data_IF_075343316839
#
_entry.id   IF_075343316839
#
_cell.length_a   1.000
_cell.length_b   1.000
_cell.length_c   1.000
_cell.angle_alpha   90.00
_cell.angle_beta   90.00
_cell.angle_gamma   90.00
#
_symmetry.space_group_name_H-M   'P 1'
#
loop_
_entity.id
_entity.type
_entity.pdbx_description
1 polymer ?
#
# COMPACT_ATOMS: atom_id res chain seq x y z
N UNK A 1 -44.49 8.57 22.11
CA UNK A 1 -44.17 7.30 22.39
C UNK A 1 -43.13 7.02 21.35
N UNK A 2 -41.96 6.84 22.02
CA UNK A 2 -40.91 7.21 20.95
C UNK A 2 -39.81 5.30 21.64
N UNK A 3 -40.06 4.34 20.50
CA UNK A 3 -39.59 3.03 20.62
C UNK A 3 -38.18 3.65 20.94
N UNK A 4 -37.35 3.46 21.76
CA UNK A 4 -35.95 2.98 22.09
C UNK A 4 -35.80 1.65 20.90
N UNK A 5 -35.36 2.02 20.33
CA UNK A 5 -35.17 0.60 18.82
C UNK A 5 -33.55 0.54 19.97
N UNK A 6 -33.96 -0.95 20.10
CA UNK A 6 -32.54 -1.50 20.49
C UNK A 6 -31.00 -1.41 19.38
N UNK A 7 -29.82 -1.19 20.28
CA UNK A 7 -28.88 -0.86 19.19
C UNK A 7 -28.70 -2.45 18.29
N UNK A 8 -29.33 -3.27 18.87
CA UNK A 8 -28.98 -4.11 17.84
C UNK A 8 -30.37 -4.28 16.39
N UNK A 9 -30.96 -4.00 16.66
CA UNK A 9 -32.21 -3.60 15.88
C UNK A 9 -31.83 -2.98 15.00
N UNK A 10 -30.97 -1.73 14.80
CA UNK A 10 -30.63 -0.76 14.42
C UNK A 10 -29.45 -1.36 13.73
N UNK A 11 -28.48 -2.00 14.11
CA UNK A 11 -27.30 -2.88 13.77
C UNK A 11 -27.96 -3.94 12.71
N UNK A 12 -29.09 -4.46 12.86
CA UNK A 12 -29.40 -5.81 12.09
C UNK A 12 -30.52 -5.21 11.07
N UNK A 13 -30.83 -4.08 10.83
CA UNK A 13 -31.51 -3.48 9.92
C UNK A 13 -30.79 -2.60 9.27
N UNK A 14 -29.37 -2.40 9.38
CA UNK A 14 -28.42 -1.26 8.93
C UNK A 14 -27.66 -3.03 8.05
N UNK A 15 -27.04 -3.75 8.88
CA UNK A 15 -26.60 -4.72 7.95
C UNK A 15 -27.04 -6.15 7.16
N UNK A 16 -28.96 -5.11 6.91
CA UNK A 16 -29.62 -5.86 5.72
C UNK A 16 -29.59 -5.33 4.98
N UNK A 17 -29.65 -3.84 4.89
CA UNK A 17 -29.19 -3.14 3.85
C UNK A 17 -27.99 -3.50 2.70
N UNK A 18 -28.60 -3.51 1.64
CA UNK A 18 -27.91 -4.41 0.52
C UNK A 18 -26.36 -3.18 0.40
N UNK A 19 -26.60 -2.09 0.49
CA UNK A 19 -25.79 -0.89 0.29
C UNK A 19 -24.70 -1.12 1.20
N UNK A 20 -25.21 -1.27 2.51
CA UNK A 20 -24.16 -1.31 3.51
C UNK A 20 -23.43 -2.62 3.38
N UNK A 21 -23.79 -3.70 2.74
CA UNK A 21 -22.96 -4.55 2.92
C UNK A 21 -21.92 -4.62 1.27
N UNK A 22 -22.11 -4.12 0.76
CA UNK A 22 -21.57 -3.85 -0.62
C UNK A 22 -20.12 -2.96 -0.06
N UNK A 23 -20.81 -1.89 0.90
CA UNK A 23 -19.56 -1.32 1.19
C UNK A 23 -18.54 -1.67 2.34
N UNK A 24 -18.78 -2.76 3.40
CA UNK A 24 -18.45 -3.23 4.16
C UNK A 24 -17.42 -4.31 3.71
N UNK A 25 -18.02 -5.17 2.63
CA UNK A 25 -17.33 -6.25 1.50
C UNK A 25 -16.26 -5.71 0.95
N UNK A 26 -16.33 -4.59 0.57
CA UNK A 26 -14.80 -3.96 -0.76
C UNK A 26 -14.46 -3.10 0.57
N UNK A 27 -14.38 -2.76 1.79
CA UNK A 27 -13.80 -2.42 3.17
C UNK A 27 -13.01 -3.41 3.32
N UNK A 28 -13.43 -4.92 3.47
CA UNK A 28 -12.36 -5.28 3.63
C UNK A 28 -12.10 -6.31 2.97
N UNK A 29 -12.29 -6.44 1.59
CA UNK A 29 -11.57 -7.18 0.39
C UNK A 29 -10.23 -5.86 0.19
N UNK A 30 -10.39 -4.70 0.33
CA UNK A 30 -9.05 -3.63 0.41
C UNK A 30 -8.41 -3.65 1.83
N UNK A 31 -8.97 -4.01 2.93
CA UNK A 31 -7.91 -4.48 4.10
C UNK A 31 -7.05 -5.84 3.84
N UNK A 32 -8.05 -7.28 3.43
CA UNK A 32 -7.33 -8.20 3.20
C UNK A 32 -6.05 -8.28 1.79
N UNK A 33 -6.15 -7.44 1.33
CA UNK A 33 -5.56 -7.07 0.04
C UNK A 33 -4.03 -6.18 0.66
N UNK A 34 -4.26 -5.17 1.21
CA UNK A 34 -3.46 -4.21 1.79
C UNK A 34 -2.45 -5.25 2.38
N UNK A 35 -3.25 -6.35 3.12
CA UNK A 35 -2.11 -7.28 4.35
C UNK A 35 -1.51 -8.31 3.05
N UNK A 36 -1.94 -8.60 2.48
CA UNK A 36 -1.19 -9.48 1.30
C UNK A 36 -0.42 -8.25 0.47
N UNK A 37 -0.51 -7.49 0.03
CA UNK A 37 0.78 -6.79 -0.45
C UNK A 37 1.80 -5.98 0.31
N UNK A 38 1.47 -5.92 1.66
CA UNK A 38 2.42 -5.60 2.99
C UNK A 38 3.22 -6.24 2.97
N UNK A 39 3.49 -7.91 2.75
CA UNK A 39 3.85 -9.25 3.57
C UNK A 39 4.88 -9.07 1.82
N UNK A 40 4.48 -9.21 0.55
CA UNK A 40 4.71 -9.23 -0.52
C UNK A 40 6.36 -8.25 -0.60
N UNK A 41 5.38 -6.74 -0.25
CA UNK A 41 6.48 -5.78 -0.40
C UNK A 41 7.46 -5.65 0.78
N UNK A 42 7.62 -6.53 2.12
CA UNK A 42 8.27 -6.71 3.41
C UNK A 42 9.23 -7.40 2.64
N UNK A 43 8.75 -8.65 1.96
CA UNK A 43 10.12 -9.31 1.12
C UNK A 43 11.15 -8.92 0.11
N UNK A 44 9.94 -7.99 -0.86
CA UNK A 44 10.89 -7.38 -2.12
C UNK A 44 11.51 -6.16 -1.64
N UNK A 45 11.18 -5.10 -0.43
CA UNK A 45 11.90 -4.44 0.62
C UNK A 45 13.51 -4.91 1.12
N UNK A 46 13.24 -5.94 1.22
CA UNK A 46 14.45 -6.69 2.26
C UNK A 46 15.29 -7.18 1.10
N UNK A 47 14.83 -7.64 -0.08
CA UNK A 47 15.45 -8.04 -1.00
C UNK A 47 16.77 -6.96 -1.85
N UNK A 48 15.71 -5.86 -2.38
CA UNK A 48 16.55 -4.37 -2.99
C UNK A 48 17.36 -4.31 -1.38
N UNK A 49 17.12 -4.15 -0.31
CA UNK A 49 18.06 -3.69 0.48
C UNK A 49 19.58 -4.46 0.27
N UNK A 50 18.84 -5.63 0.57
CA UNK A 50 20.49 -7.00 0.97
C UNK A 50 21.23 -6.54 -0.97
N UNK A 51 20.46 -6.45 -1.79
CA UNK A 51 20.94 -6.19 -2.95
C UNK A 51 22.11 -4.99 -3.46
N UNK A 52 21.18 -3.58 -2.95
CA UNK A 52 21.87 -2.55 -2.49
C UNK A 52 23.18 -2.83 -1.43
N UNK A 53 23.43 -2.91 -0.64
CA UNK A 53 24.26 -3.48 0.88
C UNK A 53 25.66 -4.61 -0.33
N UNK A 54 25.06 -5.08 -1.24
CA UNK A 54 26.25 -6.30 -1.87
C UNK A 54 26.76 -4.96 -2.85
N UNK A 55 26.34 -4.39 -3.94
CA UNK A 55 26.80 -3.43 -4.72
C UNK A 55 27.89 -2.71 -3.99
N UNK A 56 27.29 -2.15 -2.68
CA UNK A 56 27.85 -0.76 -1.87
C UNK A 56 29.54 -1.24 -1.68
N UNK A 57 29.70 -2.67 -1.05
CA UNK A 57 30.49 -3.43 -0.33
C UNK A 57 31.15 -2.97 0.83
N UNK A 58 30.72 -2.11 1.66
CA UNK A 58 30.65 -1.55 2.79
C UNK A 58 29.56 -1.15 3.55
N UNK A 59 29.52 -1.55 4.82
CA UNK A 59 28.88 -1.62 5.85
C UNK A 59 28.57 -0.52 6.55
N UNK A 60 29.74 0.56 6.41
CA UNK A 60 30.38 1.87 7.39
C UNK A 60 29.33 2.80 7.41
N UNK A 61 28.69 3.09 8.51
CA UNK A 61 27.50 4.41 8.89
C UNK A 61 27.73 5.59 8.69
N UNK A 62 27.14 6.27 7.96
CA UNK A 62 27.31 7.49 8.14
C UNK A 62 26.89 8.19 9.67
N UNK A 63 28.08 8.60 10.19
CA UNK A 63 27.75 9.75 11.18
C UNK A 63 27.10 10.83 11.45
N UNK A 64 27.11 11.69 9.88
CA UNK A 64 26.58 12.81 9.52
C UNK A 64 25.26 12.83 9.80
N UNK A 65 25.10 11.77 9.00
CA UNK A 65 23.35 11.89 8.36
C UNK A 65 23.22 12.93 7.27
N UNK A 66 24.09 12.99 6.07
CA UNK A 66 24.33 13.38 4.85
C UNK A 66 22.78 14.01 4.69
N UNK A 67 22.40 13.16 4.01
CA UNK A 67 20.91 13.12 3.83
C UNK A 67 19.89 14.90 4.68
N UNK A 68 20.34 14.83 5.47
CA UNK A 68 19.37 15.91 6.21
C UNK A 68 20.45 17.30 6.37
N UNK A 69 21.96 17.41 6.44
CA UNK A 69 22.56 18.34 6.25
C UNK A 69 22.76 18.70 5.11
N UNK A 70 22.32 18.77 3.83
CA UNK A 70 22.45 19.64 2.84
C UNK A 70 21.02 19.41 1.87
N UNK A 71 20.63 21.20 2.09
CA UNK A 71 19.19 21.04 1.47
C UNK A 71 18.83 21.72 -0.06
N UNK A 72 18.72 20.40 -0.88
CA UNK A 72 18.83 20.28 -2.27
C UNK A 72 18.98 18.41 -2.40
N UNK A 73 18.71 18.44 -4.01
CA UNK A 73 19.26 16.97 -4.28
C UNK A 73 20.52 16.75 -4.90
N UNK A 74 21.36 17.57 -4.64
CA UNK A 74 22.80 17.83 -5.18
C UNK A 74 23.55 16.77 -4.25
N UNK A 75 24.23 15.86 -4.37
CA UNK A 75 24.94 15.12 -3.43
C UNK A 75 26.43 15.76 -2.90
N UNK A 76 26.53 17.01 -3.11
CA UNK A 76 28.00 17.67 -2.87
C UNK A 76 27.99 18.13 -1.57
N UNK A 77 29.64 17.25 -1.15
CA UNK A 77 29.32 17.21 0.25
C UNK A 77 29.14 16.17 1.17
N UNK A 78 28.38 15.18 0.45
CA UNK A 78 27.87 14.01 1.17
C UNK A 78 29.51 12.97 1.89
N UNK A 79 29.52 12.11 2.03
CA UNK A 79 30.28 10.67 2.33
C UNK A 79 30.08 10.27 1.15
N UNK A 80 31.12 9.67 0.69
CA UNK A 80 31.13 8.69 -0.29
C UNK A 80 30.14 7.42 -0.01
N UNK A 81 29.60 6.93 0.82
CA UNK A 81 28.87 5.85 1.40
C UNK A 81 27.20 6.55 1.02
N UNK A 82 26.56 7.75 1.56
CA UNK A 82 25.89 8.17 1.52
C UNK A 82 25.66 8.66 -0.23
N UNK A 83 26.48 8.31 -0.94
CA UNK A 83 26.47 8.89 -2.58
C UNK A 83 26.45 7.79 -3.12
N UNK A 84 26.79 6.60 -2.56
CA UNK A 84 26.69 5.47 -3.50
C UNK A 84 24.94 4.77 -3.10
N UNK A 85 24.68 5.05 -1.62
CA UNK A 85 23.21 4.80 -1.33
C UNK A 85 22.12 5.33 -2.19
N UNK A 86 22.62 6.54 -2.20
CA UNK A 86 22.22 7.68 -3.08
C UNK A 86 21.47 7.36 -4.34
N UNK A 87 22.56 7.24 -4.93
CA UNK A 87 22.53 6.60 -6.49
C UNK A 87 21.99 4.85 -6.45
N UNK A 88 22.24 4.27 -5.65
CA UNK A 88 21.41 2.91 -5.83
C UNK A 88 19.45 2.84 -5.71
N UNK A 89 19.42 3.57 -4.65
CA UNK A 89 18.16 4.61 -4.40
C UNK A 89 17.31 5.02 -5.69
N UNK A 90 18.32 5.53 -6.18
CA UNK A 90 17.86 6.19 -7.52
C UNK A 90 17.60 5.34 -8.98
N UNK A 91 19.04 4.59 -8.40
CA UNK A 91 18.60 3.64 -10.15
C UNK A 91 17.48 2.91 -9.67
N UNK A 92 16.93 2.81 -8.44
CA UNK A 92 15.52 1.78 -8.75
C UNK A 92 14.06 2.50 -8.53
N UNK A 93 14.16 4.17 -8.67
CA UNK A 93 13.13 4.69 -9.04
C UNK A 93 13.14 4.83 -10.37
N UNK A 94 11.37 4.50 -10.43
CA UNK A 94 10.99 4.86 -11.70
C UNK A 94 11.40 6.59 -12.19
N UNK A 95 11.50 6.49 -13.91
CA UNK A 95 11.80 7.57 -14.74
C UNK A 95 11.35 8.45 -14.11
N UNK A 96 10.28 8.81 -14.48
CA UNK A 96 9.11 9.89 -13.52
C UNK A 96 9.23 10.28 -12.23
N UNK A 97 9.87 9.31 -11.69
CA UNK A 97 9.79 9.84 -10.48
C UNK A 97 11.05 10.18 -9.56
N UNK A 98 12.58 9.72 -10.45
CA UNK A 98 13.61 10.66 -10.10
C UNK A 98 13.88 11.86 -9.64
N UNK A 99 13.10 12.41 -10.30
CA UNK A 99 13.08 14.03 -10.19
C UNK A 99 12.23 14.71 -8.97
N UNK A 100 11.48 13.49 -8.13
CA UNK A 100 10.51 13.49 -7.08
C UNK A 100 11.14 13.47 -5.79
N UNK A 101 12.24 12.37 -5.95
CA UNK A 101 13.05 11.66 -5.06
C UNK A 101 12.90 12.78 -3.84
N UNK A 102 13.34 13.07 -2.49
CA UNK A 102 13.61 13.81 -1.52
C UNK A 102 14.40 13.48 -0.70
N UNK A 103 15.50 12.91 -0.85
CA UNK A 103 16.41 12.06 -0.02
C UNK A 103 17.06 12.86 1.34
N UNK A 104 16.50 14.15 1.50
CA UNK A 104 16.56 15.03 2.57
C UNK A 104 15.49 14.71 3.45
N UNK A 105 14.95 14.03 3.46
CA UNK A 105 13.65 13.72 4.59
C UNK A 105 13.62 11.94 4.46
N UNK A 106 15.21 11.30 4.34
CA UNK A 106 15.51 10.64 5.21
C UNK A 106 16.61 10.81 6.39
N UNK A 107 16.65 9.21 6.69
CA UNK A 107 17.96 9.54 7.82
C UNK A 107 18.70 8.37 7.26
N UNK A 108 20.05 9.03 6.20
CA UNK A 108 20.94 8.11 6.05
C UNK A 108 22.04 7.65 6.51
N UNK A 109 21.97 8.17 7.85
CA UNK A 109 22.96 7.42 8.95
C UNK A 109 22.21 5.58 8.95
N UNK A 110 21.00 5.30 8.37
CA UNK A 110 20.08 4.18 9.09
C UNK A 110 19.96 3.19 7.40
N UNK A 111 20.23 4.21 6.62
CA UNK A 111 20.72 2.91 5.47
C UNK A 111 21.00 1.69 5.10
N UNK A 112 22.44 1.87 5.41
CA UNK A 112 23.27 0.20 5.99
C UNK A 112 22.11 -0.67 6.47
N UNK A 113 21.06 -0.30 7.66
CA UNK A 113 20.98 -1.58 8.62
C UNK A 113 19.57 -1.66 8.48
N UNK A 114 19.07 -0.52 7.77
CA UNK A 114 17.18 -0.43 7.73
C UNK A 114 16.71 -0.03 6.77
N UNK A 115 16.19 -1.58 5.93
CA UNK A 115 15.31 -1.73 4.55
C UNK A 115 14.10 -0.56 4.77
N UNK A 116 13.56 -0.31 5.45
CA UNK A 116 12.54 0.32 5.59
C UNK A 116 12.91 1.70 5.48
N UNK A 117 13.75 2.26 5.99
CA UNK A 117 14.24 3.78 5.79
C UNK A 117 14.53 3.85 4.36
N UNK A 118 15.25 3.10 3.98
CA UNK A 118 15.15 2.99 1.79
C UNK A 118 14.14 3.15 1.42
N UNK A 119 13.33 2.53 1.70
CA UNK A 119 11.72 1.96 1.15
C UNK A 119 11.07 3.34 1.14
N UNK A 120 11.16 4.24 2.14
CA UNK A 120 10.38 5.47 2.61
C UNK A 120 10.65 6.74 1.12
N UNK A 121 11.97 6.09 0.13
CA UNK A 121 12.57 7.36 -1.31
C UNK A 121 11.41 6.75 -2.06
N UNK A 122 10.36 5.67 -2.04
CA UNK A 122 9.65 5.48 -2.98
C UNK A 122 7.98 5.58 -2.41
N UNK A 123 8.04 6.82 -1.29
CA UNK A 123 6.60 6.70 -0.84
C UNK A 123 6.77 7.97 -0.60
N UNK A 124 5.81 9.00 -1.20
CA UNK A 124 5.72 10.86 -1.05
C UNK A 124 5.16 10.79 -0.18
N UNK A 125 5.82 11.55 0.47
CA UNK A 125 4.97 12.01 2.15
C UNK A 125 4.46 10.85 3.49
N UNK A 126 5.32 9.99 2.88
CA UNK A 126 5.72 8.83 4.24
C UNK A 126 6.13 9.80 5.31
N UNK A 127 4.85 9.65 6.15
CA UNK A 127 5.61 10.32 8.00
C UNK A 127 6.12 9.69 8.13
N UNK A 128 6.90 10.68 8.90
CA UNK A 128 8.47 9.69 9.95
C UNK A 128 8.12 8.74 11.24
N UNK A 129 6.82 8.28 11.41
CA UNK A 129 6.68 6.87 12.09
C UNK A 129 6.09 6.24 11.29
N UNK A 130 6.04 6.16 9.65
CA UNK A 130 5.57 5.03 9.27
C UNK A 130 6.23 3.73 9.20
N UNK A 131 7.44 3.52 10.15
CA UNK A 131 7.94 2.63 10.86
C UNK A 131 8.01 2.01 12.34
N UNK A 132 7.38 2.94 13.13
CA UNK A 132 6.95 2.45 14.52
C UNK A 132 5.75 1.83 15.40
N UNK A 133 4.85 1.89 14.36
CA UNK A 133 3.29 1.49 14.47
C UNK A 133 2.99 0.18 13.77
N UNK A 134 2.69 -0.82 14.05
CA UNK A 134 2.41 -1.80 13.26
C UNK A 134 1.20 -1.77 11.84
N UNK A 135 0.33 -1.24 12.88
CA UNK A 135 -1.15 -0.37 12.06
C UNK A 135 -0.97 0.07 10.67
N UNK A 136 0.24 1.07 10.55
CA UNK A 136 0.67 2.25 9.67
C UNK A 136 1.08 1.08 8.40
N UNK A 137 1.83 0.19 8.21
CA UNK A 137 2.61 -0.87 7.35
C UNK A 137 0.90 -1.67 6.66
N UNK A 138 0.05 -1.54 6.80
CA UNK A 138 -1.15 -2.10 6.71
C UNK A 138 -2.10 -1.09 5.91
N UNK A 139 -2.06 -0.07 5.37
CA UNK A 139 -2.66 0.92 4.60
C UNK A 139 -1.98 1.17 2.64
N UNK A 140 -2.83 0.62 2.35
CA UNK A 140 -2.71 0.40 0.83
C UNK A 140 -2.26 1.74 0.00
N UNK A 141 -2.35 2.61 0.43
CA UNK A 141 -1.80 3.83 -0.24
C UNK A 141 -0.11 3.51 -0.37
N UNK A 142 0.47 3.40 0.82
CA UNK A 142 1.76 3.14 1.18
C UNK A 142 2.58 2.76 -0.33
N UNK A 143 1.99 0.84 0.39
CA UNK A 143 1.96 -0.25 -0.67
C UNK A 143 1.90 0.37 -2.17
N UNK A 144 0.61 1.25 -2.77
CA UNK A 144 0.50 1.52 -4.13
C UNK A 144 2.05 2.39 -4.52
N UNK A 145 2.18 3.80 -3.70
CA UNK A 145 3.03 4.30 -3.82
C UNK A 145 4.21 3.59 -4.31
N UNK A 146 4.70 2.57 -3.17
CA UNK A 146 6.19 2.01 -3.33
C UNK A 146 6.03 1.54 -4.84
N UNK A 147 4.90 0.42 -5.10
CA UNK A 147 4.41 -0.08 -5.97
C UNK A 147 4.94 0.71 -7.87
N UNK A 148 4.43 1.53 -7.69
CA UNK A 148 4.05 3.03 -8.47
C UNK A 148 5.16 3.48 -8.44
N UNK A 149 6.63 3.65 -7.85
CA UNK A 149 7.29 4.55 -8.11
C UNK A 149 8.96 3.75 -8.02
N UNK A 150 8.95 2.40 -7.91
CA UNK A 150 9.82 1.50 -7.85
C UNK A 150 9.81 0.49 -9.36
N UNK A 151 10.56 0.56 -9.59
CA UNK A 151 11.64 0.28 -11.07
C UNK A 151 11.16 -1.35 -11.16
N UNK A 152 11.70 -2.38 -9.88
CA UNK A 152 11.66 -3.39 -9.64
C UNK A 152 10.41 -3.73 -9.85
N UNK A 153 9.39 -3.17 -9.30
CA UNK A 153 8.03 -4.00 -9.24
C UNK A 153 7.46 -3.52 -10.69
N UNK A 154 6.59 -4.31 -11.49
CA UNK A 154 6.30 -4.15 -13.08
C UNK A 154 5.12 -4.24 -12.53
N UNK A 155 4.11 -3.38 -12.33
CA UNK A 155 2.32 -3.28 -12.36
C UNK A 155 2.71 -1.94 -13.13
N UNK A 156 1.29 -1.94 -13.96
CA UNK A 156 0.85 -0.52 -15.12
C UNK A 156 0.50 0.52 -13.95
N UNK A 157 0.88 1.92 -14.23
CA UNK A 157 0.50 3.27 -13.50
C UNK A 157 -1.13 3.16 -13.80
N UNK A 158 -1.55 3.12 -14.58
CA UNK A 158 -3.13 2.71 -14.74
C UNK A 158 -3.69 1.66 -13.81
N UNK A 159 -2.91 0.49 -13.54
CA UNK A 159 -3.91 -0.64 -12.83
C UNK A 159 -3.75 0.38 -11.00
N UNK A 160 -2.22 0.74 -10.86
CA UNK A 160 -2.41 1.86 -9.37
C UNK A 160 -3.37 2.69 -9.56
N UNK A 161 -3.69 3.63 -10.33
CA UNK A 161 -4.65 4.64 -10.63
C UNK A 161 -5.87 4.36 -10.22
N UNK A 162 -6.23 3.05 -10.73
CA UNK A 162 -7.35 2.42 -10.82
C UNK A 162 -8.10 2.02 -9.52
N UNK A 163 -6.70 1.52 -8.55
CA UNK A 163 -6.92 0.74 -7.43
C UNK A 163 -7.19 2.05 -6.36
N UNK A 164 -5.86 3.11 -6.76
CA UNK A 164 -6.38 4.16 -6.11
C UNK A 164 -7.77 4.86 -5.84
N UNK A 165 -8.44 5.51 -7.09
CA UNK A 165 -9.66 5.43 -7.08
C UNK A 165 -10.71 5.17 -6.51
N UNK A 166 -10.42 3.47 -6.25
CA UNK A 166 -11.34 2.54 -5.73
C UNK A 166 -11.64 2.67 -4.36
N UNK A 167 -10.27 2.97 -3.97
CA UNK A 167 -9.69 2.71 -2.41
C UNK A 167 -10.30 3.94 -2.00
N UNK A 168 -10.26 5.48 -2.43
CA UNK A 168 -10.71 6.82 -2.39
C UNK A 168 -12.06 6.68 -2.53
N UNK A 169 -12.87 6.10 -3.12
CA UNK A 169 -14.49 5.73 -3.22
C UNK A 169 -14.90 5.00 -2.23
N UNK A 170 -14.63 4.07 -1.16
CA UNK A 170 -15.11 3.44 -0.64
C UNK A 170 -14.60 4.23 0.65
N UNK A 171 -13.43 5.05 0.86
CA UNK A 171 -13.23 5.42 1.82
C UNK A 171 -14.11 6.90 2.38
N UNK A 172 -14.18 7.46 1.08
CA UNK A 172 -15.31 8.90 1.07
C UNK A 172 -16.79 8.41 1.33
N UNK A 173 -16.77 7.21 1.14
CA UNK A 173 -18.19 7.16 1.53
C UNK A 173 -18.38 6.61 3.16
N UNK A 174 -17.70 6.64 3.95
CA UNK A 174 -17.36 6.27 5.35
C UNK A 174 -18.29 6.86 5.97
N UNK A 175 -19.03 7.80 5.76
CA UNK A 175 -20.38 8.66 6.50
C UNK A 175 -21.02 7.65 6.14
N UNK A 176 -21.63 7.53 4.95
CA UNK A 176 -23.04 6.60 4.32
C UNK A 176 -23.05 5.59 4.90
N UNK A 177 -21.65 4.78 4.51
CA UNK A 177 -21.27 3.29 4.48
C UNK A 177 -22.07 3.01 3.50
N UNK A 178 -22.36 3.71 2.29
CA UNK A 178 -23.15 2.86 1.52
C UNK A 178 -22.09 3.22 -0.59
N UNK A 179 -22.61 1.83 -1.00
CA UNK A 179 -22.08 1.52 -2.04
C UNK A 179 -23.05 0.82 -2.78
N UNK A 180 -22.97 1.29 -4.24
CA UNK A 180 -23.71 0.63 -5.14
C UNK A 180 -22.69 -1.17 -5.19
N UNK A 181 -23.73 -1.87 -5.92
CA UNK A 181 -22.91 -3.45 -6.42
C UNK A 181 -22.12 -3.63 -7.67
N UNK A 182 -22.24 -2.24 -8.42
CA UNK A 182 -21.63 -2.16 -9.71
C UNK A 182 -20.05 -1.66 -9.17
N UNK A 183 -20.27 -0.59 -8.14
CA UNK A 183 -19.38 -0.37 -7.25
C UNK A 183 -18.23 -0.67 -6.51
N UNK A 184 -18.89 -1.78 -6.00
CA UNK A 184 -18.13 -3.06 -4.80
C UNK A 184 -17.61 -3.99 -5.88
N UNK A 185 -18.22 -4.50 -6.91
CA UNK A 185 -17.59 -5.14 -8.28
C UNK A 185 -16.53 -4.60 -9.32
N UNK A 186 -16.62 -3.27 -9.05
CA UNK A 186 -15.08 -2.50 -10.10
C UNK A 186 -14.39 -2.33 -8.98
N UNK A 187 -14.49 -2.15 -7.51
CA UNK A 187 -13.00 -2.12 -6.20
C UNK A 187 -12.86 -4.00 -6.33
N UNK A 188 -13.71 -4.87 -6.28
CA UNK A 188 -12.81 -6.34 -5.99
C UNK A 188 -12.12 -6.12 -7.56
N UNK A 189 -12.68 -5.92 -8.66
CA UNK A 189 -12.58 -6.11 -9.78
C UNK A 189 -10.70 -5.60 -10.03
N UNK A 190 -11.05 -4.10 -9.58
CA UNK A 190 -9.33 -3.41 -9.40
C UNK A 190 -8.21 -4.05 -8.47
N UNK A 191 -8.85 -4.91 -7.68
CA UNK A 191 -7.93 -5.19 -6.80
C UNK A 191 -7.30 -6.51 -7.11
N UNK A 192 -8.25 -7.55 -7.44
CA UNK A 192 -7.84 -8.76 -8.21
C UNK A 192 -6.83 -8.22 -9.35
N UNK A 193 -7.16 -7.58 -10.53
CA UNK A 193 -6.16 -7.09 -11.52
C UNK A 193 -4.74 -6.42 -11.30
N UNK A 194 -4.58 -5.90 -9.66
CA UNK A 194 -3.22 -5.53 -9.09
C UNK A 194 -3.01 -7.08 -8.63
N UNK A 195 -3.27 -7.56 -8.15
CA UNK A 195 -2.92 -8.87 -7.50
C UNK A 195 -2.01 -9.90 -8.37
N UNK A 196 -2.66 -9.43 -9.51
CA UNK A 196 -2.43 -10.58 -10.57
C UNK A 196 -1.15 -10.46 -11.24
N UNK A 197 -0.19 -8.94 -10.80
CA UNK A 197 0.67 -8.38 -11.07
C UNK A 197 2.07 -9.42 -10.10
N UNK A 198 1.06 -9.66 -9.03
CA UNK A 198 2.15 -9.90 -7.73
C UNK A 198 2.49 -11.65 -7.39
N UNK A 199 3.62 -11.46 -6.91
CA UNK A 199 4.20 -13.34 -6.55
C UNK A 199 3.97 -13.14 -5.18
N UNK A 200 2.46 -13.35 -5.01
CA UNK A 200 1.54 -13.34 -3.63
C UNK A 200 2.43 -14.73 -3.03
N UNK A 201 2.78 -15.79 -3.51
CA UNK A 201 3.13 -16.87 -2.72
C UNK A 201 1.85 -17.20 -1.79
N UNK A 202 2.27 -17.68 -0.73
CA UNK A 202 1.64 -18.30 0.55
C UNK A 202 0.32 -17.91 0.38
N UNK A 203 0.01 -16.02 0.26
CA UNK A 203 -0.81 -15.46 0.52
C UNK A 203 -2.15 -15.88 -0.80
N UNK A 204 -1.65 -16.06 -1.89
CA UNK A 204 -3.08 -16.32 -2.88
C UNK A 204 -4.35 -16.42 -2.51
N UNK A 205 -4.23 -17.29 -1.67
CA UNK A 205 -5.74 -17.18 -0.68
C UNK A 205 -6.64 -16.08 -0.33
N UNK A 206 -5.70 -14.80 -0.85
CA UNK A 206 -6.96 -13.60 -0.88
C UNK A 206 -7.27 -13.36 -2.27
N UNK A 207 -6.99 -13.77 -3.18
CA UNK A 207 -7.50 -13.84 -4.74
C UNK A 207 -8.65 -14.61 -4.75
N UNK A 208 -8.26 -15.86 -4.21
CA UNK A 208 -9.69 -16.60 -4.13
C UNK A 208 -10.68 -16.24 -3.21
N UNK A 209 -10.54 -15.79 -1.92
CA UNK A 209 -11.89 -14.92 -1.34
C UNK A 209 -12.41 -13.22 -2.02
N UNK A 210 -11.37 -13.41 -2.88
CA UNK A 210 -11.84 -11.75 -3.22
C UNK A 210 -12.93 -12.50 -5.31
N UNK A 211 -12.45 -13.44 -5.76
CA UNK A 211 -13.18 -13.96 -7.03
C UNK A 211 -14.34 -14.86 -6.15
N UNK A 212 -14.65 -14.95 -4.79
CA UNK A 212 -15.31 -15.80 -4.25
C UNK A 212 -16.95 -15.08 -3.80
N UNK A 213 -15.98 -13.85 -3.33
CA UNK A 213 -17.08 -12.07 -3.41
C UNK A 213 -17.52 -11.76 -4.66
N UNK A 214 -16.67 -11.97 -5.42
CA UNK A 214 -17.14 -10.99 -6.71
C UNK A 214 -17.90 -12.69 -7.77
N UNK A 215 -18.14 -13.61 -7.55
CA UNK A 215 -18.82 -14.68 -8.39
C UNK A 215 -19.66 -15.38 -7.54
N UNK A 216 -19.90 -15.27 -5.77
CA UNK A 216 -20.37 -16.56 -5.40
C UNK A 216 -21.65 -16.08 -4.26
N UNK A 217 -22.03 -14.78 -4.80
CA UNK A 217 -23.21 -14.08 -4.56
C UNK A 217 -24.20 -14.49 -5.26
N UNK A 218 -24.65 -15.47 -6.08
CA UNK A 218 -25.78 -16.16 -7.11
C UNK A 218 -26.65 -16.94 -6.42
N UNK A 219 -26.79 -17.33 -5.47
CA UNK A 219 -27.56 -18.37 -4.67
C UNK A 219 -29.16 -17.97 -4.25
N UNK A 220 -28.93 -16.54 -3.89
CA UNK A 220 -30.61 -15.35 -3.51
C UNK A 220 -30.67 -14.25 -4.44
N UNK A 221 -31.64 -13.83 -5.19
CA UNK A 221 -31.56 -12.34 -6.19
C UNK A 221 -31.54 -11.68 -4.93
N UNK A 222 -30.85 -11.22 -3.87
CA UNK A 222 -30.55 -10.18 -2.74
C UNK A 222 -29.50 -9.69 -3.32
N UNK A 223 -29.35 -7.69 -3.66
CA UNK A 223 -28.76 -7.18 -4.31
C UNK A 223 -26.99 -6.69 -3.71
N UNK A 224 -26.88 -7.91 -2.74
CA UNK A 224 -25.69 -7.57 -1.62
C UNK A 224 -24.86 -8.81 -1.89
N UNK A 225 -23.57 -8.02 -0.94
CA UNK A 225 -22.51 -9.49 -0.52
C UNK A 225 -23.06 -9.84 0.88
N UNK A 226 -23.06 -11.00 1.01
CA UNK A 226 -23.00 -11.59 2.16
C UNK A 226 -21.74 -11.21 3.26
N UNK A 227 -22.13 -10.55 4.29
CA UNK A 227 -20.57 -10.64 4.70
C UNK A 227 -20.54 -11.86 5.85
N UNK A 228 -19.70 -12.78 5.84
CA UNK A 228 -19.55 -13.68 6.88
C UNK A 228 -19.03 -13.19 8.07
#
# INVERSE_FOLDING_TARGET
>A
MGQLTSRQEILSTEVSDPQMRNWLCANMAIRETSQAIAIYLHRKIAEMHKTMQRSISQPALCRLNCSQRVSGTNSEGWCSICERWALEIRALCEADYRNKLKLSRLNSSQWPENPYEVARAFIPKAHRLYYKAAEFHEDLRFSLSLIENCKDISVPRSVCEQVWQSRGRVRRKNVRMRLSRHEMEGTLSSLLKLLSYLELGDNYSVVTKLEALLHGGLEDGSEGCFVM
#
